data_IF_096084288692
#
_entry.id   IF_096084288692
#
_cell.length_a   1.000
_cell.length_b   1.000
_cell.length_c   1.000
_cell.angle_alpha   90.00
_cell.angle_beta   90.00
_cell.angle_gamma   90.00
#
_symmetry.space_group_name_H-M   'P 1'
#
loop_
_entity.id
_entity.type
_entity.pdbx_description
1 polymer ?
#
# COMPACT_ATOMS: atom_id res chain seq x y z
N UNK A 1 1.43 16.06 16.84
CA UNK A 1 0.83 17.26 15.72
C UNK A 1 1.90 17.21 14.76
N UNK A 2 0.34 16.94 13.54
CA UNK A 2 1.11 16.36 12.35
C UNK A 2 2.08 17.92 10.99
N UNK A 3 2.86 17.42 10.68
CA UNK A 3 3.85 18.53 10.08
C UNK A 3 3.31 18.81 8.55
N UNK A 4 3.91 19.67 8.04
CA UNK A 4 4.10 20.17 6.78
C UNK A 4 4.62 19.08 5.99
N UNK A 5 5.40 18.78 6.47
CA UNK A 5 6.65 17.72 5.77
C UNK A 5 5.79 16.81 5.75
N UNK A 6 5.30 16.07 6.41
CA UNK A 6 4.33 14.62 6.42
C UNK A 6 2.86 15.00 5.87
N UNK A 7 2.32 16.04 5.72
CA UNK A 7 1.29 16.83 4.70
C UNK A 7 1.50 16.62 3.21
N UNK A 8 2.99 16.84 2.66
CA UNK A 8 3.76 16.46 1.56
C UNK A 8 3.73 15.04 1.34
N UNK A 9 4.37 14.59 2.29
CA UNK A 9 4.19 12.73 1.91
C UNK A 9 3.05 12.26 1.39
N UNK A 10 2.01 13.09 2.52
CA UNK A 10 0.39 12.17 2.03
C UNK A 10 -0.15 12.75 1.11
N UNK A 11 -0.28 14.24 1.07
CA UNK A 11 -0.71 14.32 -0.97
C UNK A 11 0.40 13.54 -1.94
N UNK A 12 1.77 13.32 -1.76
CA UNK A 12 2.39 12.21 -2.29
C UNK A 12 1.96 10.82 -2.69
N UNK A 13 1.56 10.43 -1.57
CA UNK A 13 0.65 8.95 -1.91
C UNK A 13 -0.84 9.19 -2.40
N UNK A 14 -1.37 10.18 -2.11
CA UNK A 14 -2.41 10.04 -3.14
C UNK A 14 -2.22 10.35 -4.24
N UNK A 15 -1.60 11.62 -5.03
CA UNK A 15 -0.71 11.78 -6.16
C UNK A 15 -0.36 10.31 -6.79
N UNK A 16 0.14 9.70 -6.25
CA UNK A 16 0.54 8.32 -6.72
C UNK A 16 -0.22 7.17 -6.90
N UNK A 17 -1.15 7.21 -5.97
CA UNK A 17 -2.11 6.20 -6.03
C UNK A 17 -2.95 6.37 -7.44
N UNK A 18 -3.17 7.50 -7.41
CA UNK A 18 -4.01 8.23 -8.36
C UNK A 18 -3.72 8.00 -9.67
N UNK A 19 -1.99 7.42 -9.91
CA UNK A 19 -1.66 7.51 -11.56
C UNK A 19 -1.28 6.31 -11.99
N UNK A 20 -0.79 5.44 -10.45
CA UNK A 20 -0.26 3.92 -11.21
C UNK A 20 -1.88 3.06 -10.82
N UNK A 21 -2.66 3.51 -11.08
CA UNK A 21 -3.79 2.51 -10.53
C UNK A 21 -3.66 1.29 -10.99
N UNK A 22 -2.94 1.04 -12.72
CA UNK A 22 -3.09 -0.48 -12.87
C UNK A 22 -1.62 -0.58 -13.20
N UNK A 23 -0.78 -0.41 -12.54
CA UNK A 23 0.97 -0.63 -13.41
C UNK A 23 1.46 -1.16 -12.46
N UNK A 24 1.94 -2.25 -12.45
CA UNK A 24 3.50 -3.10 -12.02
C UNK A 24 2.85 -4.22 -12.20
N UNK A 25 3.64 -5.10 -13.09
CA UNK A 25 3.83 -6.78 -13.13
C UNK A 25 4.20 -6.89 -11.91
N UNK A 26 5.19 -6.74 -11.00
CA UNK A 26 5.50 -6.85 -9.56
C UNK A 26 4.46 -6.63 -8.61
N UNK A 27 3.85 -5.70 -8.44
CA UNK A 27 2.90 -5.68 -7.35
C UNK A 27 1.21 -5.70 -7.59
N UNK A 28 1.26 -6.59 -8.61
CA UNK A 28 -0.24 -7.32 -9.07
C UNK A 28 0.71 -8.64 -8.07
N UNK A 29 1.23 -9.13 -7.88
CA UNK A 29 0.99 -10.10 -6.97
C UNK A 29 0.62 -10.21 -5.77
N UNK A 30 1.11 -9.24 -5.05
CA UNK A 30 0.27 -8.99 -4.04
C UNK A 30 -1.17 -8.54 -3.72
N UNK A 31 -1.55 -7.43 -4.74
CA UNK A 31 -2.56 -7.13 -5.26
C UNK A 31 -3.28 -8.04 -5.46
N UNK A 32 -3.39 -9.13 -6.55
CA UNK A 32 -3.86 -10.30 -6.35
C UNK A 32 -3.83 -11.30 -4.87
N UNK A 33 -3.25 -11.37 -4.63
CA UNK A 33 -2.93 -12.32 -3.02
C UNK A 33 -4.23 -11.41 -2.35
N UNK A 34 -4.39 -10.24 -2.23
CA UNK A 34 -4.84 -9.19 -1.63
C UNK A 34 -6.52 -10.15 -2.29
N UNK A 35 -6.75 -9.82 -3.37
CA UNK A 35 -7.84 -10.27 -4.01
C UNK A 35 -8.76 -11.59 -3.88
N UNK A 36 -7.59 -12.20 -3.80
CA UNK A 36 -7.88 -13.53 -3.39
C UNK A 36 -8.43 -14.10 -2.25
N UNK A 37 -7.05 -13.24 -0.97
CA UNK A 37 -7.69 -13.45 0.21
C UNK A 37 -9.21 -12.70 0.69
N UNK A 38 -9.64 -11.95 -0.05
CA UNK A 38 -10.98 -11.24 -0.04
C UNK A 38 -12.22 -12.07 -0.76
N UNK A 39 -11.67 -12.39 -1.77
CA UNK A 39 -12.53 -13.10 -2.85
C UNK A 39 -12.76 -14.29 -2.89
N UNK A 40 -11.96 -15.46 -2.19
CA UNK A 40 -11.63 -16.72 -2.88
C UNK A 40 -12.02 -17.13 -1.25
N UNK A 41 -11.05 -16.82 -0.45
CA UNK A 41 -10.99 -17.59 1.31
C UNK A 41 -10.40 -18.35 1.14
N UNK A 42 -10.89 -19.41 1.77
CA UNK A 42 -11.09 -20.51 1.69
C UNK A 42 -10.76 -21.79 0.19
N UNK A 43 -11.22 -20.71 -0.41
CA UNK A 43 -11.01 -21.76 -2.20
C UNK A 43 -10.12 -21.49 -2.48
N UNK A 44 -8.64 -22.65 -2.12
CA UNK A 44 -7.73 -22.08 -2.69
C UNK A 44 -7.10 -22.64 -4.07
N UNK A 45 -7.60 -23.26 -4.57
CA UNK A 45 -8.33 -23.57 -6.17
C UNK A 45 -8.43 -22.69 -7.29
N UNK A 46 -9.22 -21.69 -6.65
CA UNK A 46 -9.45 -20.33 -7.72
C UNK A 46 -7.78 -19.15 -7.57
N UNK A 47 -6.90 -19.41 -6.86
CA UNK A 47 -5.94 -18.75 -6.27
C UNK A 47 -5.34 -18.68 -7.53
N UNK A 48 -4.83 -17.12 -8.18
CA UNK A 48 -4.23 -16.76 -9.26
C UNK A 48 -2.56 -17.47 -8.99
N UNK A 49 -2.31 -17.35 -7.84
CA UNK A 49 -0.70 -18.01 -7.02
C UNK A 49 -0.51 -19.80 -7.35
N UNK A 50 -1.39 -19.87 -7.76
CA UNK A 50 -1.31 -21.54 -8.03
C UNK A 50 -1.24 -21.80 -9.95
N UNK A 51 -1.74 -21.30 -10.39
CA UNK A 51 -1.27 -21.05 -12.09
C UNK A 51 -0.46 -20.08 -12.06
N UNK A 52 0.33 -19.33 -11.88
CA UNK A 52 1.47 -18.25 -11.37
C UNK A 52 2.11 -18.44 -10.44
N UNK A 53 3.20 -19.16 -10.10
CA UNK A 53 3.62 -18.94 -8.98
C UNK A 53 5.17 -18.03 -9.62
N UNK A 54 4.97 -16.92 -8.82
CA UNK A 54 6.12 -15.59 -8.72
C UNK A 54 7.71 -16.18 -9.22
N UNK A 55 8.43 -15.49 -9.91
CA UNK A 55 9.86 -16.20 -10.36
C UNK A 55 10.39 -15.43 -8.84
N UNK A 56 9.90 -15.10 -7.82
CA UNK A 56 10.78 -14.89 -6.69
C UNK A 56 9.66 -15.13 -5.71
N UNK A 57 10.38 -15.96 -4.51
CA UNK A 57 9.36 -16.54 -3.15
C UNK A 57 8.98 -15.46 -2.52
N UNK A 58 7.96 -14.81 -2.32
CA UNK A 58 7.01 -13.75 -1.31
C UNK A 58 6.35 -14.21 -0.12
N UNK A 59 6.33 -13.70 1.04
CA UNK A 59 5.75 -14.13 2.11
C UNK A 59 4.32 -13.40 1.70
N UNK A 60 3.11 -14.09 2.03
CA UNK A 60 1.99 -13.78 2.09
C UNK A 60 0.78 -12.41 3.30
N UNK A 61 2.00 -12.56 4.43
CA UNK A 61 1.72 -11.79 5.45
C UNK A 61 1.25 -10.84 5.45
N UNK A 62 2.04 -9.64 4.50
CA UNK A 62 1.35 -8.30 4.14
C UNK A 62 0.30 -8.18 3.74
N UNK A 63 -0.14 -9.26 2.44
CA UNK A 63 -1.18 -9.21 1.65
C UNK A 63 -2.37 -9.85 2.83
N UNK A 64 -2.29 -10.55 3.37
CA UNK A 64 -2.74 -11.12 4.59
C UNK A 64 -3.76 -10.37 5.39
N UNK A 65 -2.93 -9.19 5.60
CA UNK A 65 -3.11 -8.44 6.63
C UNK A 65 -3.88 -7.00 6.39
N UNK A 66 -3.55 -6.57 4.66
CA UNK A 66 -4.23 -5.50 4.18
C UNK A 66 -5.78 -6.43 3.95
N UNK A 67 -5.74 -7.08 3.34
CA UNK A 67 -6.87 -7.85 3.41
C UNK A 67 -7.81 -8.01 4.50
N UNK A 68 -7.44 -7.91 5.56
CA UNK A 68 -8.19 -8.48 6.68
C UNK A 68 -8.71 -7.17 7.49
N UNK A 69 -7.80 -5.62 7.25
CA UNK A 69 -8.24 -4.58 7.23
C UNK A 69 -9.03 -4.06 6.47
N UNK A 70 -9.37 -4.29 5.00
CA UNK A 70 -10.15 -3.72 4.04
C UNK A 70 -11.51 -4.90 4.00
N UNK A 71 -11.21 -6.25 4.90
CA UNK A 71 -12.22 -7.22 4.58
C UNK A 71 -13.55 -6.47 5.08
N UNK A 72 -14.08 -5.24 5.83
CA UNK A 72 -15.09 -4.60 6.50
C UNK A 72 -15.84 -3.79 5.51
N UNK A 73 -15.20 -3.51 4.16
CA UNK A 73 -15.34 -2.42 3.24
C UNK A 73 -16.48 -3.28 2.44
N UNK A 74 -15.66 -4.44 2.06
CA UNK A 74 -16.36 -5.28 1.03
C UNK A 74 -18.06 -5.57 0.84
N UNK A 75 -18.79 -6.14 2.25
CA UNK A 75 -20.32 -5.73 1.64
C UNK A 75 -20.80 -4.48 1.27
N UNK A 76 -20.44 -3.41 2.06
CA UNK A 76 -20.54 -2.27 1.74
C UNK A 76 -20.29 -2.08 0.22
N UNK A 77 -19.29 -2.50 -0.50
CA UNK A 77 -18.93 -2.21 -1.68
C UNK A 77 -19.99 -2.95 -2.74
N UNK A 78 -20.97 -4.03 -2.26
CA UNK A 78 -21.33 -5.29 -2.74
C UNK A 78 -22.64 -4.86 -2.59
N UNK A 79 -23.36 -4.10 -1.32
CA UNK A 79 -24.21 -3.30 -1.45
C UNK A 79 -24.67 -2.34 -2.21
N UNK A 80 -23.54 -0.83 -2.82
CA UNK A 80 -23.93 -0.05 -3.52
C UNK A 80 -23.51 -0.96 -4.87
N UNK A 81 -23.44 -2.00 -5.20
CA UNK A 81 -22.99 -2.35 -6.34
C UNK A 81 -21.68 -1.89 -7.30
N UNK A 82 -21.01 -1.55 -6.46
CA UNK A 82 -19.79 -1.26 -7.03
C UNK A 82 -18.72 -2.03 -7.66
N UNK A 83 -17.75 -1.57 -8.37
CA UNK A 83 -16.68 -2.42 -8.99
C UNK A 83 -15.94 -2.49 -8.85
N UNK A 84 -15.35 -3.68 -8.72
CA UNK A 84 -13.98 -4.41 -7.87
C UNK A 84 -13.00 -3.11 -8.03
N UNK A 85 -13.09 -2.36 -8.89
CA UNK A 85 -11.62 -1.43 -8.74
C UNK A 85 -11.60 -0.32 -7.45
N UNK A 86 -12.99 -0.38 -6.96
CA UNK A 86 -13.23 0.46 -5.60
C UNK A 86 -12.76 -0.59 -4.62
N UNK A 87 -12.04 -1.92 -4.28
CA UNK A 87 -11.55 -2.63 -3.34
C UNK A 87 -9.94 -2.53 -3.73
N UNK A 88 -9.67 -2.18 -5.06
CA UNK A 88 -8.11 -2.20 -5.42
C UNK A 88 -7.48 -0.85 -4.86
N UNK A 89 -8.33 0.71 -4.89
CA UNK A 89 -8.39 1.47 -4.29
C UNK A 89 -8.24 1.52 -3.17
N UNK A 90 -8.97 0.91 -2.50
CA UNK A 90 -9.08 0.64 -1.27
C UNK A 90 -7.52 0.10 -0.09
N UNK A 91 -7.30 -1.15 -0.80
CA UNK A 91 -6.13 -1.87 -0.71
C UNK A 91 -4.78 -0.99 -0.45
N UNK A 92 -4.71 -0.13 -2.08
CA UNK A 92 -3.52 0.78 -2.08
C UNK A 92 -3.83 1.56 -1.51
N UNK A 93 -4.63 2.29 -0.35
CA UNK A 93 -4.48 3.01 0.28
C UNK A 93 -4.37 2.64 1.63
N UNK A 94 -5.06 1.43 1.77
CA UNK A 94 -4.17 1.18 3.49
C UNK A 94 -3.26 0.63 3.15
N UNK A 95 -2.19 0.04 2.40
CA UNK A 95 -0.99 -0.40 2.14
C UNK A 95 -0.09 0.99 2.44
N UNK A 96 -0.48 2.13 1.95
CA UNK A 96 0.11 3.55 1.41
C UNK A 96 -0.05 4.27 2.44
N UNK A 97 -1.07 4.45 3.62
CA UNK A 97 -1.11 5.00 5.08
C UNK A 97 -0.83 4.03 5.87
N UNK A 98 -0.38 2.54 5.98
CA UNK A 98 0.35 1.24 6.46
C UNK A 98 2.32 1.75 6.34
N UNK A 99 2.51 2.15 5.05
CA UNK A 99 3.80 2.16 5.02
C UNK A 99 4.00 4.09 5.42
N UNK A 100 3.65 5.02 4.94
CA UNK A 100 3.42 6.38 5.24
C UNK A 100 3.45 6.99 6.91
N UNK A 101 2.48 5.86 7.59
CA UNK A 101 2.86 6.16 9.39
C UNK A 101 3.85 5.39 10.04
N UNK A 102 4.00 3.97 9.48
CA UNK A 102 5.30 3.49 9.60
C UNK A 102 6.73 4.10 9.71
N UNK A 103 7.09 5.23 8.09
CA UNK A 103 7.88 5.88 7.70
C UNK A 103 7.83 7.01 8.90
N UNK A 104 6.63 7.88 8.79
CA UNK A 104 7.20 9.19 9.35
C UNK A 104 6.84 8.64 11.31
N UNK A 105 6.75 8.02 11.57
CA UNK A 105 7.08 7.22 12.92
C UNK A 105 8.21 6.71 13.02
N UNK A 106 9.28 6.79 12.30
CA UNK A 106 11.01 6.29 11.99
C UNK A 106 11.16 7.33 11.92
N UNK A 107 10.87 8.46 11.38
CA UNK A 107 11.32 9.93 11.04
C UNK A 107 11.33 10.42 12.57
N UNK A 108 10.08 10.37 13.33
CA UNK A 108 10.11 11.09 14.72
C UNK A 108 11.22 10.08 15.87
N UNK A 109 11.49 8.64 15.65
CA UNK A 109 12.52 8.23 16.31
C UNK A 109 13.86 9.14 15.98
N UNK A 110 14.05 9.27 14.81
CA UNK A 110 15.40 9.81 13.82
C UNK A 110 15.46 11.03 14.39
N UNK A 111 14.41 12.21 14.18
CA UNK A 111 14.52 13.18 15.27
C UNK A 111 14.49 13.54 16.44
N UNK A 112 14.32 12.64 17.43
CA UNK A 112 15.09 12.78 18.76
C UNK A 112 16.18 12.49 19.39
N UNK A 113 16.41 11.57 18.09
CA UNK A 113 18.30 10.93 18.17
C UNK A 113 18.92 11.77 17.58
N UNK A 114 18.70 12.53 16.46
CA UNK A 114 20.15 12.56 15.97
C UNK A 114 19.81 14.24 15.74
N UNK A 115 18.26 14.58 15.75
CA UNK A 115 18.06 15.93 15.81
C UNK A 115 17.30 16.55 14.37
N UNK A 116 16.47 17.32 14.61
CA UNK A 116 15.62 17.73 13.10
C UNK A 116 15.87 18.16 11.88
N UNK A 117 17.17 18.18 12.03
CA UNK A 117 17.99 18.19 10.26
C UNK A 117 17.91 17.31 10.01
N UNK A 118 18.26 16.19 10.77
CA UNK A 118 18.35 14.76 10.24
C UNK A 118 17.72 14.53 9.40
N UNK A 119 16.61 14.47 10.49
CA UNK A 119 14.80 14.23 10.07
C UNK A 119 14.23 14.50 8.96
N UNK A 120 14.40 15.73 8.50
CA UNK A 120 14.23 16.57 7.64
C UNK A 120 14.61 16.04 6.09
N UNK A 121 15.96 16.04 6.40
CA UNK A 121 16.56 15.62 5.03
C UNK A 121 16.34 14.07 4.74
N UNK A 122 16.01 13.41 5.76
CA UNK A 122 15.26 12.25 5.48
C UNK A 122 14.04 12.14 4.97
N UNK A 123 13.04 12.84 5.15
CA UNK A 123 11.65 13.14 4.82
C UNK A 123 11.67 13.68 3.37
N UNK A 124 12.57 14.54 3.21
CA UNK A 124 13.30 15.07 1.47
C UNK A 124 13.22 14.17 0.77
N UNK A 125 14.47 13.01 1.23
CA UNK A 125 15.23 12.06 0.43
C UNK A 125 13.74 11.33 -0.48
N UNK A 126 13.04 10.74 1.12
CA UNK A 126 12.02 9.96 0.86
C UNK A 126 11.12 10.59 0.27
N UNK A 127 10.38 11.61 -0.04
CA UNK A 127 9.73 12.92 -0.54
C UNK A 127 9.74 12.48 -2.16
N UNK A 128 11.36 12.77 -2.44
CA UNK A 128 11.60 12.79 -3.80
C UNK A 128 11.72 11.45 -4.28
N UNK A 129 12.33 10.27 -3.60
CA UNK A 129 12.16 9.09 -4.08
C UNK A 129 10.55 8.66 -4.25
N UNK A 130 10.01 8.68 -3.66
CA UNK A 130 8.62 8.59 -4.20
C UNK A 130 7.91 8.94 -5.33
N UNK A 131 8.33 10.58 -5.54
CA UNK A 131 7.64 11.29 -6.56
C UNK A 131 8.93 10.66 -8.08
N UNK A 132 10.03 9.97 -8.10
CA UNK A 132 10.29 9.38 -8.70
C UNK A 132 10.75 7.81 -9.36
N UNK A 133 10.48 7.60 -7.98
CA UNK A 133 9.60 5.64 -8.24
C UNK A 133 8.34 5.50 -7.99
N UNK A 134 7.37 6.37 -8.49
CA UNK A 134 6.27 6.04 -9.34
C UNK A 134 6.06 5.03 -10.21
N UNK A 135 6.80 4.47 -10.78
CA UNK A 135 7.07 3.84 -11.44
C UNK A 135 7.54 2.22 -11.09
N UNK A 136 7.95 2.44 -9.65
CA UNK A 136 8.10 0.90 -9.32
C UNK A 136 7.79 0.28 -7.89
N UNK A 137 7.03 0.63 -7.45
CA UNK A 137 6.48 -0.63 -6.54
C UNK A 137 5.22 -1.45 -6.47
#
# INVERSE_FOLDING_TARGET
>A
MIRLTELFLFIGLLTHILLTLFTKVEESFNTQAIHDFIYHRNNWTKYDHREFPGVVARTFVGPLAIATLISPLVPIIKYFGLNKIWMLFAARTALGMAILTSFCCFCRCVEKRFGNRVALYLRLFYAFTISFFVLCI
#
